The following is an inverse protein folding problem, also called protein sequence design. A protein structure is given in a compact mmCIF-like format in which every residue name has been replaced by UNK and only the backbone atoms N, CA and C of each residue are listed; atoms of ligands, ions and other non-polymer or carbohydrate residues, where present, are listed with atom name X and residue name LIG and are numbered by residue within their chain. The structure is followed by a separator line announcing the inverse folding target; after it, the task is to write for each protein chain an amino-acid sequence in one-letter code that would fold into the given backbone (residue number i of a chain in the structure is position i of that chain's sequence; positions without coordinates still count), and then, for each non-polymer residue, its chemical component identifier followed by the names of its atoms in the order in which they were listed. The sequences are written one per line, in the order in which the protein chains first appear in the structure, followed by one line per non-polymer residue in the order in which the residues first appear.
data_IF_909051324213
#
_entry.id   IF_909051324213
#
_cell.length_a   1.000
_cell.length_b   1.000
_cell.length_c   1.000
_cell.angle_alpha   90.00
_cell.angle_beta   90.00
_cell.angle_gamma   90.00
#
_symmetry.space_group_name_H-M   'P 1'
#
loop_
_entity.id
_entity.type
_entity.pdbx_description
1 polymer ?
#
# COMPACT_ATOMS: atom_id res chain seq x y z
N UNK A 1 -5.09 7.74 -8.22
CA UNK A 1 -4.29 8.33 -9.39
C UNK A 1 -3.52 9.59 -9.15
N UNK A 2 -3.91 9.86 -7.61
CA UNK A 2 -3.52 10.76 -7.03
C UNK A 2 -2.19 10.72 -5.98
N UNK A 3 -1.99 9.24 -5.65
CA UNK A 3 -0.70 8.82 -4.92
C UNK A 3 0.08 8.33 -5.53
N UNK A 4 -0.19 7.75 -6.97
CA UNK A 4 1.17 7.20 -7.88
C UNK A 4 1.10 7.98 -9.42
N UNK A 5 1.85 8.37 -9.94
CA UNK A 5 1.62 9.11 -11.07
C UNK A 5 0.92 8.02 -12.67
N UNK A 6 0.22 7.87 -12.58
CA UNK A 6 -0.32 7.50 -13.95
C UNK A 6 -0.67 8.27 -15.20
N UNK A 7 -0.30 7.92 -16.25
CA UNK A 7 -0.79 8.85 -17.29
C UNK A 7 -0.70 7.77 -18.75
N UNK A 8 -1.41 8.92 -19.95
CA UNK A 8 -1.47 7.58 -20.82
C UNK A 8 -0.32 7.25 -21.50
N UNK A 9 0.96 7.29 -20.85
CA UNK A 9 2.31 6.57 -21.60
C UNK A 9 2.66 5.37 -20.71
N UNK A 10 1.86 5.03 -19.65
CA UNK A 10 2.36 4.40 -18.82
C UNK A 10 1.62 3.10 -19.15
N UNK A 11 2.71 2.12 -19.14
CA UNK A 11 2.57 0.51 -19.20
C UNK A 11 2.33 0.45 -17.72
N UNK A 12 1.35 -0.77 -17.01
CA UNK A 12 1.56 -1.12 -15.77
C UNK A 12 1.45 -2.76 -16.09
N UNK A 13 2.23 -3.38 -15.05
CA UNK A 13 1.84 -4.90 -14.97
C UNK A 13 1.56 -5.42 -13.39
N UNK A 14 0.59 -5.67 -13.19
CA UNK A 14 -0.08 -5.82 -11.78
C UNK A 14 0.25 -7.69 -11.61
N UNK A 15 0.97 -7.83 -10.97
CA UNK A 15 1.37 -9.44 -10.06
C UNK A 15 -0.01 -10.07 -9.68
N UNK A 16 -0.85 -9.15 -8.76
CA UNK A 16 -1.82 -9.40 -7.95
C UNK A 16 -3.27 -10.04 -8.63
N UNK A 17 -3.40 -11.26 -8.17
CA UNK A 17 -4.94 -11.41 -8.61
C UNK A 17 -5.71 -10.55 -9.00
N UNK A 18 -6.75 -10.40 -10.07
CA UNK A 18 -7.27 -9.14 -10.61
C UNK A 18 -8.96 -9.61 -9.42
N UNK A 19 -9.00 -10.25 -9.23
CA UNK A 19 -10.28 -10.67 -8.25
C UNK A 19 -10.22 -10.11 -6.95
N UNK A 20 -9.24 -9.95 -6.90
CA UNK A 20 -8.89 -8.75 -5.36
C UNK A 20 -9.03 -7.22 -5.92
N UNK A 21 -9.54 -6.56 -4.65
CA UNK A 21 -9.62 -5.15 -4.77
C UNK A 21 -8.26 -4.92 -5.02
N UNK A 22 -7.04 -4.66 -4.70
CA UNK A 22 -5.70 -4.47 -4.55
C UNK A 22 -5.25 -4.84 -6.12
N UNK A 23 -5.78 -6.13 -6.57
CA UNK A 23 -5.02 -6.51 -8.23
C UNK A 23 -5.88 -5.71 -9.25
N UNK A 24 -7.37 -5.40 -8.95
CA UNK A 24 -8.22 -4.22 -9.76
C UNK A 24 -7.76 -2.89 -9.75
N UNK A 25 -7.25 -2.33 -8.25
CA UNK A 25 -7.74 -0.86 -8.41
C UNK A 25 -6.24 -0.37 -8.08
N UNK A 26 -4.78 -1.61 -7.46
CA UNK A 26 -3.96 -0.63 -7.32
C UNK A 26 -3.01 -0.76 -8.65
N UNK A 27 -3.29 -0.04 -9.73
CA UNK A 27 -2.52 0.18 -10.68
C UNK A 27 -2.59 -1.38 -11.47
N UNK A 28 -4.11 -1.91 -10.97
CA UNK A 28 -4.23 -2.78 -12.14
C UNK A 28 -5.19 -2.22 -13.50
N UNK A 29 -6.05 -3.23 -14.04
CA UNK A 29 -6.58 -2.85 -14.96
C UNK A 29 -7.74 -1.49 -15.14
N UNK A 30 -8.26 -1.26 -14.35
CA UNK A 30 -9.25 -0.01 -13.90
C UNK A 30 -8.47 1.19 -14.14
N UNK A 31 -7.87 1.80 -12.62
CA UNK A 31 -7.16 3.00 -13.11
C UNK A 31 -6.01 2.92 -14.41
N UNK A 32 -5.55 2.20 -14.96
CA UNK A 32 -4.54 2.31 -15.90
C UNK A 32 -5.22 2.77 -16.96
N UNK A 33 -6.09 1.79 -17.56
CA UNK A 33 -6.93 2.03 -18.42
C UNK A 33 -8.07 3.34 -18.08
N UNK A 34 -8.21 4.20 -17.27
CA UNK A 34 -8.77 5.22 -17.24
C UNK A 34 -7.82 6.29 -17.07
N UNK A 35 -6.55 6.00 -17.03
CA UNK A 35 -5.55 7.40 -16.92
C UNK A 35 -5.27 7.20 -18.53
N UNK A 36 -5.27 6.07 -19.94
CA UNK A 36 -5.45 6.10 -21.21
C UNK A 36 -3.85 5.29 -21.70
N UNK A 37 -3.61 4.54 -19.92
CA UNK A 37 -2.46 3.69 -20.57
C UNK A 37 -2.34 2.28 -20.53
N UNK A 38 -1.33 1.72 -20.76
CA UNK A 38 -1.26 0.28 -21.56
C UNK A 38 -1.40 -0.66 -20.07
N UNK A 39 -2.06 -2.06 -20.35
CA UNK A 39 -1.87 -3.45 -19.21
C UNK A 39 -1.71 -4.26 -19.82
N UNK A 40 -0.39 -4.55 -19.13
CA UNK A 40 0.47 -6.46 -19.11
C UNK A 40 0.01 -6.88 -18.69
N UNK A 41 -0.94 -7.66 -19.20
CA UNK A 41 -1.22 -9.24 -18.56
C UNK A 41 -0.26 -10.17 -18.10
N UNK A 42 0.05 -10.51 -17.35
CA UNK A 42 0.76 -12.09 -17.15
C UNK A 42 -0.76 -12.70 -16.16
N UNK A 43 -0.47 -13.77 -17.63
CA UNK A 43 -1.33 -15.16 -17.04
C UNK A 43 -0.80 -15.53 -15.25
N UNK A 44 0.57 -16.34 -15.35
CA UNK A 44 1.39 -17.05 -14.56
C UNK A 44 2.33 -16.06 -14.06
N UNK A 45 2.30 -16.07 -12.94
CA UNK A 45 3.64 -15.46 -12.18
C UNK A 45 4.73 -16.27 -11.97
N UNK A 46 5.83 -15.61 -12.64
CA UNK A 46 6.64 -16.63 -12.89
C UNK A 46 8.16 -15.34 -13.16
N UNK A 47 9.05 -14.92 -12.13
CA UNK A 47 10.18 -14.04 -11.84
C UNK A 47 10.39 -13.67 -12.76
N UNK A 48 11.13 -14.43 -13.67
CA UNK A 48 12.03 -14.48 -14.45
C UNK A 48 11.17 -14.12 -15.57
N UNK A 49 10.47 -14.42 -16.21
CA UNK A 49 9.17 -14.04 -17.09
C UNK A 49 8.43 -12.10 -16.79
N UNK A 50 8.63 -12.10 -15.42
CA UNK A 50 8.32 -10.75 -15.08
C UNK A 50 8.85 -9.90 -15.36
N UNK A 51 10.28 -9.94 -15.27
CA UNK A 51 11.48 -9.20 -15.38
C UNK A 51 11.52 -9.18 -17.04
N UNK A 52 11.38 -10.32 -17.78
CA UNK A 52 11.71 -10.30 -19.62
C UNK A 52 10.45 -9.18 -19.93
N UNK A 53 9.40 -9.26 -19.33
CA UNK A 53 8.53 -8.75 -19.65
C UNK A 53 8.62 -7.29 -19.65
N UNK A 54 8.90 -7.21 -18.16
CA UNK A 54 9.56 -5.82 -17.72
C UNK A 54 10.46 -4.89 -18.79
N UNK A 55 11.45 -5.37 -19.38
CA UNK A 55 12.44 -5.13 -20.72
C UNK A 55 11.35 -4.90 -21.81
N UNK A 56 11.35 -6.52 -22.36
CA UNK A 56 10.46 -5.87 -23.39
C UNK A 56 9.27 -5.05 -23.77
N UNK A 57 8.86 -4.77 -22.84
CA UNK A 57 7.74 -4.12 -23.04
C UNK A 57 7.45 -2.89 -22.67
N UNK A 58 9.03 -2.41 -21.92
CA UNK A 58 9.30 -1.03 -20.97
C UNK A 58 8.10 -1.01 -20.02
N UNK A 59 8.05 -1.53 -19.51
CA UNK A 59 7.05 -1.39 -18.34
C UNK A 59 7.61 -0.50 -17.31
N UNK A 60 6.19 0.24 -17.00
CA UNK A 60 6.53 2.08 -15.95
C UNK A 60 6.61 1.35 -14.91
N UNK A 61 4.99 1.06 -14.32
CA UNK A 61 4.82 0.06 -13.28
C UNK A 61 4.84 -1.22 -12.42
N UNK A 62 5.71 -1.65 -11.92
CA UNK A 62 5.35 -3.19 -11.27
C UNK A 62 4.85 -2.89 -10.18
N UNK A 63 3.47 -3.86 -10.00
CA UNK A 63 2.45 -3.86 -8.83
C UNK A 63 3.00 -4.96 -8.35
N UNK A 64 2.73 -5.42 -7.07
CA UNK A 64 2.32 -6.46 -6.26
C UNK A 64 2.93 -6.44 -4.69
N UNK A 65 2.50 -7.87 -4.39
CA UNK A 65 2.60 -7.89 -2.29
C UNK A 65 4.25 -7.87 -2.34
N UNK A 66 4.71 -7.56 -0.98
CA UNK A 66 6.46 -7.85 -0.59
C UNK A 66 7.37 -9.04 -0.99
N UNK A 67 6.29 -9.94 -1.14
CA UNK A 67 6.59 -11.78 -1.62
C UNK A 67 7.76 -11.48 -2.50
N UNK A 68 6.10 -11.00 -3.76
CA UNK A 68 6.45 -10.95 -4.99
C UNK A 68 7.52 -10.09 -5.50
N UNK A 69 7.98 -9.09 -4.85
CA UNK A 69 8.81 -7.71 -5.16
C UNK A 69 10.31 -8.85 -4.90
N UNK A 70 10.34 -9.39 -3.84
CA UNK A 70 11.49 -9.99 -2.93
C UNK A 70 11.98 -11.26 -4.39
N UNK A 71 11.28 -11.81 -4.81
CA UNK A 71 11.01 -12.62 -5.60
C UNK A 71 11.58 -12.41 -6.64
N UNK A 72 11.36 -10.90 -7.45
CA UNK A 72 11.74 -10.58 -8.45
C UNK A 72 13.41 -9.72 -8.22
N UNK A 73 13.70 -9.15 -6.97
CA UNK A 73 14.74 -8.53 -6.94
C UNK A 73 16.18 -9.77 -6.58
N UNK A 74 15.41 -10.81 -6.10
CA UNK A 74 16.48 -12.12 -5.87
C UNK A 74 17.05 -12.63 -7.46
N UNK A 75 16.01 -12.14 -8.68
CA UNK A 75 15.99 -12.64 -9.62
C UNK A 75 17.03 -11.72 -10.53
N UNK A 76 16.83 -10.28 -10.23
CA UNK A 76 17.39 -9.57 -11.02
C UNK A 76 18.59 -9.39 -10.56
N UNK A 77 19.19 -9.88 -9.36
CA UNK A 77 20.62 -10.08 -8.65
C UNK A 77 21.38 -11.23 -9.35
N UNK A 78 20.56 -11.93 -9.86
CA UNK A 78 21.44 -13.08 -10.22
C UNK A 78 20.98 -13.10 -12.16
N UNK A 79 20.03 -12.79 -12.22
CA UNK A 79 20.08 -12.59 -14.12
C UNK A 79 19.16 -11.00 -14.49
N UNK A 80 20.69 -9.95 -14.29
CA UNK A 80 20.33 -8.72 -15.11
C UNK A 80 19.01 -8.32 -16.00
N UNK A 81 18.10 -7.98 -15.76
CA UNK A 81 17.51 -7.19 -17.04
C UNK A 81 17.65 -5.76 -17.23
N UNK A 82 17.22 -5.17 -18.10
CA UNK A 82 17.05 -3.47 -18.30
C UNK A 82 15.59 -3.22 -17.80
N UNK A 83 15.67 -2.57 -16.59
CA UNK A 83 14.55 -2.14 -16.27
C UNK A 83 14.97 -0.35 -15.82
N UNK A 84 15.37 0.01 -16.72
CA UNK A 84 15.44 2.15 -17.09
C UNK A 84 13.87 2.37 -17.43
N UNK A 85 13.35 1.98 -18.39
CA UNK A 85 11.61 2.22 -18.43
C UNK A 85 11.01 2.05 -17.14
N UNK A 86 11.31 1.59 -16.09
CA UNK A 86 10.85 1.71 -14.43
C UNK A 86 10.54 2.94 -13.49
N UNK A 87 9.55 3.54 -13.63
CA UNK A 87 9.14 4.82 -13.19
C UNK A 87 9.02 4.12 -11.71
N UNK A 88 8.58 2.85 -11.35
CA UNK A 88 8.39 2.37 -9.83
C UNK A 88 7.57 1.29 -9.67
N UNK A 89 8.07 0.64 -8.30
CA UNK A 89 6.95 -0.49 -7.68
C UNK A 89 5.97 0.05 -6.64
N UNK A 90 4.99 -0.42 -7.29
CA UNK A 90 4.00 -0.35 -5.83
C UNK A 90 3.80 -1.43 -5.29
N UNK A 91 3.94 -1.87 -4.09
CA UNK A 91 3.73 -3.20 -3.35
C UNK A 91 2.42 -2.40 -2.09
N UNK A 92 1.80 -3.70 -1.43
CA UNK A 92 0.90 -3.16 -0.72
C UNK A 92 0.53 -4.83 0.04
N UNK A 93 -0.45 -4.74 1.05
CA UNK A 93 -0.64 -5.93 1.49
C UNK A 93 -0.05 -6.57 2.54
N UNK A 94 1.05 -6.11 3.13
CA UNK A 94 1.78 -6.47 3.78
C UNK A 94 2.74 -5.79 4.37
N UNK A 95 3.52 -5.81 5.92
CA UNK A 95 4.39 -5.35 6.34
C UNK A 95 5.96 -5.24 5.17
N UNK A 96 6.83 -3.78 5.07
CA UNK A 96 7.53 -3.88 4.23
C UNK A 96 8.66 -3.43 4.61
N UNK A 97 9.24 -4.25 5.20
CA UNK A 97 10.91 -4.07 5.64
C UNK A 97 11.66 -2.98 5.06
N UNK A 98 12.54 -2.09 6.18
CA UNK A 98 13.03 -0.79 5.85
C UNK A 98 14.68 -1.76 5.44
N UNK A 99 15.01 -2.82 5.97
CA UNK A 99 16.29 -3.40 4.77
C UNK A 99 15.92 -4.08 3.14
N UNK A 100 14.28 -4.35 3.34
CA UNK A 100 13.85 -5.22 2.15
C UNK A 100 13.85 -3.42 0.97
N UNK A 101 13.11 -2.40 1.56
CA UNK A 101 12.91 -1.70 1.00
C UNK A 101 14.32 -0.34 0.13
N UNK A 102 15.11 -0.46 1.14
CA UNK A 102 16.89 -0.22 0.81
C UNK A 102 17.43 -0.78 -0.56
N UNK A 103 16.71 -2.67 -0.10
CA UNK A 103 18.07 -3.29 -1.08
C UNK A 103 17.19 -2.94 -2.74
N UNK A 104 15.60 -3.24 -2.43
CA UNK A 104 15.55 -2.99 -3.50
C UNK A 104 15.30 -1.70 -4.38
N UNK A 105 15.07 -0.49 -4.01
CA UNK A 105 15.73 0.26 -4.22
C UNK A 105 17.27 0.40 -5.03
N UNK A 106 18.07 -0.13 -4.39
CA UNK A 106 19.18 -0.65 -5.42
C UNK A 106 19.02 -1.48 -6.73
N UNK A 107 18.43 -2.25 -6.58
CA UNK A 107 18.19 -3.56 -7.50
C UNK A 107 17.40 -3.59 -8.71
N UNK A 108 16.50 -2.94 -7.78
CA UNK A 108 15.18 -2.84 -9.27
C UNK A 108 14.69 -0.93 -9.51
N UNK A 109 14.44 -0.35 -8.75
CA UNK A 109 14.10 1.34 -8.76
C UNK A 109 14.44 2.34 -7.31
N UNK A 110 14.89 3.60 -7.78
CA UNK A 110 14.87 4.03 -6.57
C UNK A 110 13.53 4.23 -6.19
N UNK A 111 12.30 3.96 -6.99
CA UNK A 111 11.02 5.17 -6.93
C UNK A 111 10.28 3.40 -6.55
N UNK A 112 9.90 3.63 -4.80
CA UNK A 112 9.29 2.56 -4.24
C UNK A 112 8.06 2.94 -3.77
N UNK A 113 6.82 2.64 -3.90
CA UNK A 113 5.39 3.24 -3.00
C UNK A 113 5.39 2.39 -2.26
N UNK A 114 4.42 2.41 -0.86
CA UNK A 114 3.58 1.61 -0.45
C UNK A 114 2.65 1.85 -0.03
N UNK A 115 1.59 0.76 0.00
CA UNK A 115 0.38 1.23 0.45
C UNK A 115 -0.27 0.72 1.36
N UNK A 116 -0.84 1.12 2.80
CA UNK A 116 -1.81 0.20 3.74
C UNK A 116 -3.19 0.58 3.19
N UNK A 117 -3.88 -0.12 3.49
CA UNK A 117 -5.27 -0.09 3.77
C UNK A 117 -6.42 -1.51 3.30
N UNK A 118 -7.39 -1.15 3.47
CA UNK A 118 -8.39 -2.84 3.83
C UNK A 118 -9.30 -2.70 2.63
N UNK A 119 -9.96 -3.84 1.97
CA UNK A 119 -10.86 -4.04 1.23
C UNK A 119 -12.24 -2.75 1.76
N UNK A 120 -12.48 -2.45 2.56
CA UNK A 120 -13.56 -1.82 2.96
C UNK A 120 -13.06 -0.02 2.81
N UNK A 121 -12.11 0.26 2.97
CA UNK A 121 -11.68 1.41 2.47
C UNK A 121 -10.53 1.89 1.46
N UNK A 122 -10.11 0.73 0.77
CA UNK A 122 -8.46 0.59 -0.30
C UNK A 122 -7.62 1.05 0.87
N UNK A 123 -6.80 2.19 -0.17
CA UNK A 123 -5.78 2.69 0.52
C UNK A 123 -5.76 4.04 1.32
N UNK A 124 -5.15 3.67 2.53
CA UNK A 124 -6.02 5.11 3.22
C UNK A 124 -4.51 5.35 3.85
N UNK A 125 -2.83 4.86 3.55
CA UNK A 125 -1.80 5.45 3.78
C UNK A 125 -1.04 5.24 3.18
N UNK A 126 -0.35 5.68 2.32
CA UNK A 126 0.46 6.15 1.01
C UNK A 126 1.92 6.42 1.06
N UNK A 127 3.06 5.31 1.22
CA UNK A 127 4.74 5.70 1.37
C UNK A 127 4.82 6.27 -0.28
N UNK A 128 5.84 7.10 -0.29
CA UNK A 128 6.63 7.81 -1.72
C UNK A 128 7.67 7.78 -1.84
N UNK A 129 8.19 7.94 -2.78
CA UNK A 129 9.83 8.02 -3.12
C UNK A 129 10.52 9.31 -2.22
N UNK A 130 9.74 10.77 -2.33
CA UNK A 130 10.03 11.53 -1.50
C UNK A 130 10.01 11.31 -0.07
N UNK A 131 9.82 10.48 0.10
CA UNK A 131 9.78 9.70 2.10
C UNK A 131 10.97 9.51 1.84
N UNK A 132 11.27 8.61 1.35
CA UNK A 132 12.84 7.89 0.64
C UNK A 132 13.79 8.60 0.84
N UNK A 133 14.85 7.66 1.56
CA UNK A 133 15.15 6.43 2.35
C UNK A 133 14.22 6.30 3.97
N UNK A 134 14.14 7.76 4.47
CA UNK A 134 14.20 8.09 6.03
C UNK A 134 13.12 7.39 6.56
N UNK A 135 11.84 7.33 5.96
CA UNK A 135 10.84 6.65 6.00
C UNK A 135 10.68 5.56 5.37
N UNK A 136 11.50 4.64 5.01
CA UNK A 136 11.33 3.00 4.64
C UNK A 136 11.49 2.58 5.85
N UNK A 137 10.21 1.12 5.71
CA UNK A 137 9.38 0.26 6.11
C UNK A 137 8.13 0.70 7.10
N UNK A 138 7.81 2.33 6.70
CA UNK A 138 6.71 2.53 7.48
C UNK A 138 5.47 2.56 6.27
N UNK A 139 4.03 2.67 6.59
CA UNK A 139 3.09 2.65 5.93
C UNK A 139 3.04 3.99 4.98
N UNK A 140 3.92 5.07 5.78
CA UNK A 140 4.17 6.12 4.57
C UNK A 140 2.73 7.38 5.46
N UNK A 141 1.90 8.34 4.78
CA UNK A 141 1.02 9.35 5.10
C UNK A 141 -0.34 9.03 4.32
N UNK A 142 -1.13 9.48 5.47
CA UNK A 142 -3.05 9.16 5.52
C UNK A 142 -2.99 9.78 3.49
N UNK A 143 -3.78 9.04 2.58
CA UNK A 143 -4.16 9.51 1.84
C UNK A 143 -4.84 10.48 1.73
N UNK A 144 -4.99 11.22 0.55
CA UNK A 144 -6.30 12.49 0.26
C UNK A 144 -7.65 12.22 0.99
N UNK A 145 -8.41 13.14 1.74
CA UNK A 145 -9.51 12.55 2.08
C UNK A 145 -10.00 11.86 3.49
N UNK A 146 -8.42 11.01 3.76
CA UNK A 146 -8.59 9.51 4.39
C UNK A 146 -8.23 10.63 5.81
N UNK A 147 -8.15 10.00 6.91
CA UNK A 147 -8.00 10.72 8.42
C UNK A 147 -7.89 8.94 9.03
N UNK A 148 -6.74 8.61 9.30
CA UNK A 148 -6.00 7.42 9.93
C UNK A 148 -5.63 7.95 11.40
N UNK A 149 -6.21 7.34 12.42
CA UNK A 149 -5.50 7.25 13.83
C UNK A 149 -4.57 6.14 14.49
N UNK A 150 -4.49 6.25 15.09
CA UNK A 150 -3.73 5.02 16.09
C UNK A 150 -4.20 5.05 17.04
N UNK A 151 -5.04 4.81 17.94
CA UNK A 151 -5.85 4.53 19.14
C UNK A 151 -6.00 3.22 19.80
N UNK A 152 -5.85 3.84 21.16
CA UNK A 152 -5.06 2.91 22.30
C UNK A 152 -6.24 1.98 22.58
N UNK A 153 -5.61 0.03 22.54
CA UNK A 153 -5.89 -0.92 22.86
C UNK A 153 -6.54 -1.06 24.22
N UNK A 154 -7.71 -1.84 24.11
CA UNK A 154 -8.47 -2.05 24.96
C UNK A 154 -8.76 -3.44 25.47
N UNK A 155 -8.65 -3.65 26.72
CA UNK A 155 -8.27 -4.95 27.35
C UNK A 155 -9.68 -5.82 27.21
N UNK A 156 -10.41 -5.50 27.32
CA UNK A 156 -11.99 -5.86 27.29
C UNK A 156 -12.19 -5.94 25.54
N UNK A 157 -11.43 -5.42 24.90
CA UNK A 157 -11.73 -6.01 22.99
C UNK A 157 -13.28 -4.72 22.78
N UNK A 158 -13.37 -3.47 23.40
CA UNK A 158 -14.14 -2.75 23.13
C UNK A 158 -13.60 -1.91 22.11
N UNK A 159 -14.10 -0.99 21.41
CA UNK A 159 -13.59 0.13 20.60
C UNK A 159 -12.99 1.31 21.73
N UNK A 160 -12.02 1.81 21.30
CA UNK A 160 -11.40 2.79 21.94
C UNK A 160 -12.06 3.92 21.41
N UNK A 161 -12.31 5.51 22.04
CA UNK A 161 -12.88 6.51 21.78
C UNK A 161 -11.61 7.01 20.22
N UNK A 162 -12.14 7.47 19.02
CA UNK A 162 -11.38 7.70 18.56
C UNK A 162 -10.68 8.66 18.80
N UNK A 163 -10.64 9.76 19.95
CA UNK A 163 -9.52 10.74 20.38
C UNK A 163 -8.80 9.98 20.83
N UNK A 164 -8.64 8.69 21.59
CA UNK A 164 -7.95 8.36 22.60
C UNK A 164 -6.89 8.10 21.71
N UNK A 165 -5.98 8.59 21.20
CA UNK A 165 -4.84 8.78 20.67
C UNK A 165 -3.35 7.51 21.58
N UNK A 166 -3.25 6.94 21.00
CA UNK A 166 -1.36 6.94 21.68
C UNK A 166 -0.23 8.04 20.81
N UNK A 167 0.72 7.58 21.93
CA UNK A 167 1.95 8.87 21.34
C UNK A 167 2.38 8.50 20.05
N UNK A 168 2.77 9.84 19.29
CA UNK A 168 3.63 9.44 17.92
C UNK A 168 5.23 9.36 18.83
N UNK A 169 5.54 8.33 18.99
CA UNK A 169 6.99 8.47 19.83
C UNK A 169 7.67 6.90 19.09
N UNK A 170 6.76 6.44 18.34
CA UNK A 170 7.48 5.32 17.61
C UNK A 170 7.62 3.89 18.79
N UNK A 171 6.89 4.06 19.57
CA UNK A 171 7.07 3.03 21.14
C UNK A 171 5.68 2.58 21.07
N UNK A 172 5.22 3.18 21.42
CA UNK A 172 3.25 3.07 21.97
C UNK A 172 3.01 2.01 20.52
N UNK A 173 2.17 0.89 20.90
CA UNK A 173 1.32 0.31 20.38
C UNK A 173 -0.31 0.95 20.13
N UNK A 174 -1.02 0.78 19.17
CA UNK A 174 -2.38 1.03 19.03
C UNK A 174 -3.02 0.24 17.77
N UNK A 175 -4.64 0.53 17.91
CA UNK A 175 -5.09 -0.07 16.95
C UNK A 175 -5.16 0.94 15.78
N UNK A 176 -4.96 0.53 14.27
CA UNK A 176 -5.71 1.90 13.30
C UNK A 176 -6.94 1.36 13.37
N UNK A 177 -7.65 2.89 13.00
CA UNK A 177 -8.71 3.34 12.72
C UNK A 177 -8.79 4.16 11.38
N UNK A 178 -9.83 3.93 11.23
CA UNK A 178 -9.76 4.39 9.99
C UNK A 178 -11.07 5.60 9.33
N UNK A 179 -11.22 6.47 8.90
CA UNK A 179 -12.65 7.17 8.45
C UNK A 179 -12.14 7.92 6.91
N UNK A 180 -12.73 6.92 6.40
CA UNK A 180 -12.95 7.39 4.61
C UNK A 180 -13.99 7.59 3.80
N UNK A 181 -14.55 8.41 4.08
CA UNK A 181 -16.19 8.94 3.86
C UNK A 181 -16.37 8.71 2.09
N UNK A 182 -14.72 8.81 1.32
CA UNK A 182 -15.41 9.38 -0.18
C UNK A 182 -14.94 7.39 -0.80
N UNK A 183 -14.00 6.44 0.09
CA UNK A 183 -14.28 5.22 -0.75
C UNK A 183 -14.87 4.17 0.01
N UNK A 184 -15.13 4.47 1.45
CA UNK A 184 -16.01 3.54 2.48
C UNK A 184 -17.53 3.84 2.42
N UNK A 185 -18.69 2.42 2.34
CA UNK A 185 -19.46 2.41 2.70
C UNK A 185 -20.12 2.35 3.80
N UNK A 186 -19.15 2.52 4.81
CA UNK A 186 -19.49 2.55 6.68
C UNK A 186 -20.37 1.08 6.89
N UNK A 187 -20.61 0.08 6.02
CA UNK A 187 -20.88 -1.25 6.05
C UNK A 187 -20.90 -2.34 5.60
N UNK A 188 -20.89 -3.53 5.64
CA UNK A 188 -21.33 -4.66 4.87
C UNK A 188 -22.41 -4.99 4.66
N UNK A 189 -23.02 -5.72 3.37
CA UNK A 189 -24.08 -5.96 2.64
C UNK A 189 -24.39 -7.28 3.16
N UNK A 190 -25.98 -7.21 3.70
CA UNK A 190 -26.23 -8.01 4.61
C UNK A 190 -25.67 -8.74 6.02
N UNK A 191 -24.58 -7.91 6.47
CA UNK A 191 -24.14 -8.13 7.81
C UNK A 191 -23.83 -6.99 8.82
N UNK A 192 -25.52 -6.87 8.84
CA UNK A 192 -25.47 -6.30 10.30
C UNK A 192 -24.40 -5.78 11.70
N UNK A 193 -24.22 -6.84 11.57
CA UNK A 193 -23.42 -7.38 13.27
C UNK A 193 -22.28 -7.32 13.10
N UNK A 194 -21.85 -8.01 11.81
CA UNK A 194 -19.82 -7.22 11.21
C UNK A 194 -20.13 -5.92 11.27
N UNK A 195 -21.36 -5.13 10.49
CA UNK A 195 -21.31 -3.83 10.49
C UNK A 195 -20.76 -3.21 12.06
N UNK A 196 -21.99 -3.54 12.55
CA UNK A 196 -21.79 -2.86 14.13
C UNK A 196 -20.07 -3.13 15.47
N UNK A 197 -19.93 -4.54 14.32
CA UNK A 197 -18.67 -4.80 14.92
C UNK A 197 -17.43 -3.99 14.55
N UNK A 198 -17.33 -3.46 13.43
CA UNK A 198 -16.09 -2.99 12.88
C UNK A 198 -16.46 -1.23 12.32
N UNK A 199 -17.48 -0.73 12.71
CA UNK A 199 -17.34 0.52 12.22
C UNK A 199 -18.36 1.49 13.79
N UNK A 200 -17.67 2.40 14.31
CA UNK A 200 -17.76 2.95 15.27
C UNK A 200 -17.41 4.59 15.14
N UNK A 201 -18.87 5.23 15.43
CA UNK A 201 -18.42 6.77 15.04
C UNK A 201 -17.52 7.43 14.02
N UNK A 202 -17.97 6.87 12.94
CA UNK A 202 -17.87 7.34 11.87
C UNK A 202 -16.10 6.53 11.33
N UNK A 203 -15.61 5.81 11.77
CA UNK A 203 -14.35 4.77 12.00
C UNK A 203 -14.28 4.00 11.11
N UNK A 204 -14.01 2.81 10.41
CA UNK A 204 -13.70 1.27 10.71
C UNK A 204 -12.21 1.51 11.56
N UNK A 205 -12.36 0.46 12.63
CA UNK A 205 -11.43 -0.34 13.39
C UNK A 205 -11.11 -1.74 12.66
N UNK A 206 -9.59 -1.40 12.28
CA UNK A 206 -9.38 -2.79 11.17
C UNK A 206 -9.04 -3.90 11.79
N UNK A 207 -8.39 -3.65 13.15
CA UNK A 207 -8.17 -5.20 13.68
C UNK A 207 -6.32 -4.69 13.78
N UNK A 208 -5.39 -4.15 13.10
CA UNK A 208 -4.39 -3.95 12.80
C UNK A 208 -3.91 -2.93 13.58
N UNK A 209 -2.81 -3.23 13.98
CA UNK A 209 -1.96 -2.86 15.12
C UNK A 209 -0.88 -2.31 14.25
N UNK A 210 -0.15 -0.43 15.01
CA UNK A 210 0.64 -0.31 14.40
C UNK A 210 1.14 0.80 15.44
N UNK A 211 2.47 1.24 15.25
CA UNK A 211 3.29 2.37 16.19
C UNK A 211 2.71 4.24 15.42
N UNK A 212 2.93 5.15 16.69
CA UNK A 212 2.33 6.42 15.59
C UNK A 212 3.99 7.14 16.01
N UNK A 213 4.08 7.37 14.58
CA UNK A 213 5.19 8.07 14.60
C UNK A 213 5.21 8.91 13.79
N UNK A 214 6.32 10.05 14.36
CA UNK A 214 6.26 11.51 14.47
C UNK A 214 7.42 11.40 12.82
N UNK A 215 6.23 12.04 11.74
CA UNK A 215 6.73 12.60 10.35
C UNK A 215 7.05 13.85 10.98
N UNK A 216 8.07 14.94 10.35
CA UNK A 216 8.26 16.25 10.29
C UNK A 216 7.78 17.25 9.60
N UNK A 217 6.38 17.14 8.94
CA UNK A 217 5.58 17.55 8.24
C UNK A 217 4.37 17.23 8.29
N UNK A 218 3.19 16.78 9.00
CA UNK A 218 2.12 16.63 8.95
C UNK A 218 1.83 16.01 10.39
N UNK A 219 0.73 16.42 11.17
CA UNK A 219 0.14 15.36 12.15
C UNK A 219 -0.38 14.16 11.99
N UNK A 220 -0.66 13.71 10.80
CA UNK A 220 -0.97 12.46 10.14
C UNK A 220 -0.04 11.35 10.18
N UNK A 221 -0.51 10.10 11.23
CA UNK A 221 0.38 8.80 12.11
C UNK A 221 0.62 8.37 10.35
N UNK A 222 2.37 8.38 10.49
CA UNK A 222 3.18 7.01 9.63
C UNK A 222 2.42 5.80 10.13
N UNK A 223 1.97 5.24 9.51
CA UNK A 223 1.63 3.49 10.33
C UNK A 223 3.46 2.52 10.30
N UNK A 224 3.36 2.25 10.63
CA UNK A 224 4.37 0.79 11.33
C UNK A 224 3.39 -0.32 11.24
N UNK A 225 3.14 -1.13 10.70
CA UNK A 225 2.40 -2.64 11.20
C UNK A 225 3.35 -3.41 11.44
N UNK A 226 3.31 -4.07 12.22
CA UNK A 226 3.57 -5.43 13.83
C UNK A 226 2.98 -6.38 12.63
#
# INVERSE_FOLDING_TARGET
MMHFPLGPTDRTMNMTPWFHRGGIHSGGPCPTLYAGGEVVILRDFAPKRCLKYAEKYNISFLIGVPTIIAMLARTQERTPHDLSALRGIVTMGAPFEKSACEKYMKLLTPNIFNGYGTTESFWNTFLRPFDLPDNAGSAGRSCTDDEVRIVKLREDGSHSEPDDMVPHDNVAEGEIIISSPAKSAFCYYNNPEMTEQKFYKGFLYTGDVAHGTRTSSSPCAAARTI
#
